data_IF_423938176226
#
_entry.id   IF_423938176226
#
_cell.length_a   1.000
_cell.length_b   1.000
_cell.length_c   1.000
_cell.angle_alpha   90.00
_cell.angle_beta   90.00
_cell.angle_gamma   90.00
#
_symmetry.space_group_name_H-M   'P 1'
#
loop_
_entity.id
_entity.type
_entity.pdbx_description
1 polymer ?
#
# COMPACT_ATOMS: atom_id res chain seq x y z
N UNK A 1 3.43 -33.67 23.64
CA UNK A 1 3.30 -32.96 22.18
C UNK A 1 3.46 -31.49 22.86
N UNK A 2 4.37 -30.42 21.50
CA UNK A 2 4.59 -29.15 21.70
C UNK A 2 4.27 -28.63 20.69
N UNK A 3 2.46 -28.18 21.46
CA UNK A 3 1.76 -27.02 20.05
C UNK A 3 2.52 -25.66 20.30
N UNK A 4 2.78 -25.64 18.68
CA UNK A 4 3.02 -23.91 18.47
C UNK A 4 1.81 -23.13 17.76
N UNK A 5 1.85 -22.37 19.09
CA UNK A 5 0.82 -21.06 18.75
C UNK A 5 1.19 -20.10 17.87
N UNK A 6 0.27 -19.78 17.16
CA UNK A 6 0.58 -18.28 16.17
C UNK A 6 0.72 -17.30 16.95
N UNK A 7 1.48 -16.43 16.56
CA UNK A 7 1.55 -14.85 16.91
C UNK A 7 0.65 -13.60 16.88
N UNK A 8 0.31 -12.93 17.69
CA UNK A 8 -0.43 -12.18 17.66
C UNK A 8 0.23 -10.56 18.19
N UNK A 9 -0.44 -9.66 18.34
CA UNK A 9 -0.12 -8.78 18.71
C UNK A 9 0.48 -8.48 20.16
N UNK A 10 -0.17 -9.08 20.72
CA UNK A 10 -0.38 -9.27 21.86
C UNK A 10 0.34 -10.57 22.74
N UNK A 11 0.27 -11.55 22.21
CA UNK A 11 0.91 -13.33 22.25
C UNK A 11 2.11 -13.32 21.34
N UNK A 12 3.05 -13.73 22.05
CA UNK A 12 4.35 -14.24 20.91
C UNK A 12 4.30 -15.69 20.30
N UNK A 13 4.64 -15.74 19.19
CA UNK A 13 4.02 -17.12 18.66
C UNK A 13 5.25 -17.12 16.79
N UNK A 14 4.37 -18.16 16.27
CA UNK A 14 5.77 -18.36 15.00
C UNK A 14 4.30 -17.62 13.92
N UNK A 15 5.22 -17.20 12.96
CA UNK A 15 4.11 -16.67 11.73
C UNK A 15 5.25 -17.63 10.42
N UNK A 16 4.31 -17.86 9.22
CA UNK A 16 5.18 -17.50 8.13
C UNK A 16 5.23 -16.49 7.51
N UNK A 17 6.32 -16.47 6.30
CA UNK A 17 7.01 -15.48 5.66
C UNK A 17 6.12 -15.33 4.17
N UNK A 18 5.43 -14.27 3.91
CA UNK A 18 4.98 -13.59 2.60
C UNK A 18 6.03 -12.74 2.20
N UNK A 19 6.21 -12.73 0.69
CA UNK A 19 6.85 -11.69 -0.28
C UNK A 19 5.62 -11.02 -1.28
N UNK A 20 4.49 -11.68 -1.23
CA UNK A 20 3.53 -10.72 -1.98
C UNK A 20 3.59 -9.01 -1.45
N UNK A 21 3.27 -8.42 -2.79
CA UNK A 21 3.15 -6.69 -2.16
C UNK A 21 1.62 -6.45 -1.70
N UNK A 22 0.73 -7.58 -2.58
CA UNK A 22 -0.85 -7.12 -2.39
C UNK A 22 -1.59 -7.81 -0.93
N UNK A 23 -1.11 -8.29 -0.79
CA UNK A 23 -1.27 -9.34 0.23
C UNK A 23 -2.12 -8.75 1.94
N UNK A 24 -3.36 -9.60 1.99
CA UNK A 24 -4.79 -8.79 2.59
C UNK A 24 -4.39 -10.01 3.46
N UNK A 25 -3.46 -10.76 4.27
CA UNK A 25 -3.41 -11.93 5.24
C UNK A 25 -2.98 -11.22 6.58
N UNK A 26 -3.63 -11.27 7.55
CA UNK A 26 -3.41 -10.82 8.50
C UNK A 26 -2.28 -12.27 9.45
N UNK A 27 -2.45 -13.57 8.95
CA UNK A 27 -1.69 -14.46 9.26
C UNK A 27 -0.02 -14.78 9.09
N UNK A 28 -0.15 -13.67 7.79
CA UNK A 28 1.75 -13.81 7.35
C UNK A 28 2.26 -12.70 7.78
N UNK A 29 3.22 -12.59 8.12
CA UNK A 29 4.14 -11.47 7.91
C UNK A 29 5.04 -10.77 6.88
N UNK A 30 5.04 -9.63 6.56
CA UNK A 30 5.97 -9.41 5.42
C UNK A 30 7.30 -9.13 5.71
N UNK A 31 8.01 -9.39 4.40
CA UNK A 31 9.50 -10.15 3.96
C UNK A 31 9.85 -8.55 3.84
N UNK A 32 10.96 -8.05 3.73
CA UNK A 32 11.81 -6.99 3.99
C UNK A 32 11.50 -6.41 2.40
N UNK A 33 11.78 -7.88 1.26
CA UNK A 33 11.07 -7.74 0.28
C UNK A 33 10.50 -6.97 -0.54
N UNK A 34 8.91 -7.65 -0.08
CA UNK A 34 7.57 -6.49 -0.31
C UNK A 34 7.61 -6.09 0.28
N UNK A 35 8.07 -5.04 1.10
CA UNK A 35 8.09 -3.71 1.76
C UNK A 35 8.93 -2.89 0.91
N UNK A 36 10.22 -3.52 0.46
CA UNK A 36 11.04 -2.32 -0.34
C UNK A 36 10.46 -2.40 -1.22
N UNK A 37 9.94 -3.51 -2.60
CA UNK A 37 9.24 -3.36 -3.54
C UNK A 37 8.05 -2.18 -3.87
N UNK A 38 7.12 -2.61 -2.72
CA UNK A 38 6.43 -0.97 -2.56
C UNK A 38 6.87 0.21 -2.34
N UNK A 39 7.42 0.16 -1.68
CA UNK A 39 8.36 1.92 -1.52
C UNK A 39 9.30 2.40 -2.62
N UNK A 40 9.49 1.39 -3.67
CA UNK A 40 10.37 1.99 -5.13
C UNK A 40 9.07 2.05 -6.10
N UNK A 41 7.76 0.76 -6.35
CA UNK A 41 6.81 1.14 -7.18
C UNK A 41 6.03 2.98 -6.40
N UNK A 42 5.79 3.37 -5.27
CA UNK A 42 5.35 4.23 -4.94
C UNK A 42 5.99 5.65 -5.09
N UNK A 43 7.97 5.57 -4.48
CA UNK A 43 8.46 6.34 -5.02
C UNK A 43 8.72 6.57 -6.86
N UNK A 44 8.61 5.78 -7.58
CA UNK A 44 8.13 5.50 -8.98
C UNK A 44 6.99 6.02 -9.70
N UNK A 45 5.93 5.86 -8.72
CA UNK A 45 4.42 6.77 -9.09
C UNK A 45 4.94 8.20 -8.49
N UNK A 46 5.41 8.67 -7.92
CA UNK A 46 5.26 9.76 -7.23
C UNK A 46 6.39 11.10 -8.19
N UNK A 47 7.31 10.31 -8.67
CA UNK A 47 8.33 10.90 -9.55
C UNK A 47 7.70 11.04 -11.25
N UNK A 48 6.71 9.88 -11.51
CA UNK A 48 5.52 9.69 -12.66
C UNK A 48 4.97 10.76 -12.48
N UNK A 49 4.41 11.86 -11.89
CA UNK A 49 3.39 12.40 -11.95
C UNK A 49 2.15 12.25 -11.81
N UNK A 50 1.58 11.37 -11.21
CA UNK A 50 0.19 10.94 -10.87
C UNK A 50 0.23 12.20 -9.56
N UNK A 51 0.16 13.31 -9.88
CA UNK A 51 -0.18 14.14 -8.81
C UNK A 51 -1.70 14.29 -9.01
N UNK A 52 -2.50 14.47 -7.63
CA UNK A 52 -3.87 14.35 -7.92
C UNK A 52 -4.07 15.81 -8.22
N UNK A 53 -3.30 16.27 -9.06
CA UNK A 53 -3.77 17.39 -10.38
C UNK A 53 -4.72 16.98 -11.47
N UNK A 54 -5.04 15.96 -11.53
CA UNK A 54 -5.61 15.29 -12.44
C UNK A 54 -7.03 15.64 -12.01
N UNK A 55 -7.55 16.44 -10.78
CA UNK A 55 -8.61 16.66 -10.74
C UNK A 55 -9.05 18.19 -11.45
N UNK A 56 -7.86 19.06 -11.31
CA UNK A 56 -8.13 20.13 -12.19
C UNK A 56 -7.49 19.58 -14.24
N UNK A 57 -6.94 18.91 -14.31
CA UNK A 57 -6.46 18.18 -16.27
C UNK A 57 -7.78 18.22 -16.85
N UNK A 58 -8.86 17.60 -15.91
CA UNK A 58 -9.84 17.15 -16.62
C UNK A 58 -11.11 18.13 -16.95
N UNK A 59 -10.81 18.96 -15.90
CA UNK A 59 -11.47 20.29 -16.19
C UNK A 59 -11.33 21.27 -17.54
N UNK A 60 -10.19 21.56 -17.98
CA UNK A 60 -9.74 22.33 -19.19
C UNK A 60 -10.35 22.21 -20.52
N UNK A 61 -11.28 20.51 -20.74
CA UNK A 61 -12.48 20.82 -21.21
C UNK A 61 -14.18 20.54 -21.26
N UNK A 62 -14.05 20.68 -19.58
CA UNK A 62 -15.58 20.70 -18.94
C UNK A 62 -15.58 22.48 -18.57
N UNK A 63 -15.92 23.13 -19.41
CA UNK A 63 -16.40 24.80 -18.93
C UNK A 63 -17.40 25.39 -18.08
N UNK A 64 -17.22 24.40 -17.20
CA UNK A 64 -17.65 25.19 -15.68
C UNK A 64 -16.99 24.34 -14.85
N UNK A 65 -16.36 24.89 -14.24
CA UNK A 65 -15.68 25.17 -13.04
C UNK A 65 -15.57 26.60 -12.55
N UNK A 66 -16.58 26.78 -12.11
CA UNK A 66 -17.05 28.48 -11.08
C UNK A 66 -16.58 27.91 -9.86
N UNK A 67 -15.42 28.30 -9.51
CA UNK A 67 -14.92 28.25 -7.91
C UNK A 67 -16.18 29.89 -7.47
N UNK A 68 -16.81 29.09 -6.21
CA UNK A 68 -17.69 29.63 -5.72
C UNK A 68 -16.67 29.63 -3.90
N UNK A 69 -16.61 30.58 -3.60
CA UNK A 69 -16.08 30.59 -2.20
C UNK A 69 -14.36 30.19 -2.15
#
# INVERSE_FOLDING_TARGET
MISLEDASLTKKGIVKLSSATDSDSEALAATPKAVHAVMDEVTDQSAAGQSGTDWYANSTNAGNHSCRY
#
